data_IF_623482381590
#
_entry.id   IF_623482381590
#
_cell.length_a   1.000
_cell.length_b   1.000
_cell.length_c   1.000
_cell.angle_alpha   90.00
_cell.angle_beta   90.00
_cell.angle_gamma   90.00
#
_symmetry.space_group_name_H-M   'P 1'
#
loop_
_entity.id
_entity.type
_entity.pdbx_description
1 polymer ?
#
# COMPACT_ATOMS: atom_id res chain seq x y z
N UNK A 1 16.84 -10.62 5.28
CA UNK A 1 16.51 -10.59 3.99
C UNK A 1 16.70 -9.39 3.11
N UNK A 2 17.44 -9.03 1.96
CA UNK A 2 18.12 -7.69 1.53
C UNK A 2 17.30 -7.79 0.04
N UNK A 3 15.72 -6.93 0.62
CA UNK A 3 14.81 -6.48 -0.81
C UNK A 3 15.88 -5.98 -1.90
N UNK A 4 15.69 -6.43 -3.04
CA UNK A 4 16.32 -6.14 -4.11
C UNK A 4 15.19 -4.55 -4.65
N UNK A 5 16.22 -3.54 -5.46
CA UNK A 5 15.53 -2.53 -5.84
C UNK A 5 14.68 -2.67 -6.78
N UNK A 6 14.21 -3.73 -7.28
CA UNK A 6 12.89 -3.92 -8.57
C UNK A 6 12.22 -4.02 -7.61
N UNK A 7 12.22 -5.06 -6.06
CA UNK A 7 11.10 -5.74 -5.38
C UNK A 7 10.66 -4.13 -4.59
N UNK A 8 11.41 -3.50 -4.41
CA UNK A 8 11.16 -2.11 -3.51
C UNK A 8 10.27 -1.12 -4.30
N UNK A 9 11.38 -0.96 -5.60
CA UNK A 9 9.95 -0.16 -6.40
C UNK A 9 8.10 -0.82 -6.89
N UNK A 10 8.52 -2.10 -6.98
CA UNK A 10 7.28 -3.05 -6.93
C UNK A 10 6.37 -2.45 -5.83
N UNK A 11 6.89 -2.42 -4.71
CA UNK A 11 6.32 -2.54 -3.19
C UNK A 11 5.87 -0.91 -3.22
N UNK A 12 6.05 -0.09 -3.77
CA UNK A 12 5.76 1.40 -3.74
C UNK A 12 4.57 1.43 -4.56
N UNK A 13 4.68 1.09 -6.12
CA UNK A 13 3.99 0.77 -6.90
C UNK A 13 2.95 0.57 -6.58
N UNK A 14 2.96 -0.77 -6.01
CA UNK A 14 1.28 -1.66 -5.26
C UNK A 14 1.11 -0.88 -4.20
N UNK A 15 1.38 -0.23 -3.34
CA UNK A 15 1.31 0.63 -2.10
C UNK A 15 0.16 2.11 -2.56
N UNK A 16 0.87 2.57 -3.52
CA UNK A 16 0.32 3.70 -4.44
C UNK A 16 -0.96 2.95 -4.93
N UNK A 17 -0.97 2.05 -5.59
CA UNK A 17 -2.08 1.06 -6.53
C UNK A 17 -3.41 0.87 -5.57
N UNK A 18 -2.74 0.56 -4.27
CA UNK A 18 -3.83 0.23 -3.55
C UNK A 18 -4.31 1.27 -2.66
N UNK A 19 -3.80 2.71 -2.43
CA UNK A 19 -4.17 3.63 -1.89
C UNK A 19 -5.64 4.28 -3.03
N UNK A 20 -5.00 4.45 -4.34
CA UNK A 20 -6.08 4.89 -5.70
C UNK A 20 -7.60 4.01 -5.26
N UNK A 21 -7.11 2.73 -5.34
CA UNK A 21 -7.83 1.38 -5.80
C UNK A 21 -9.07 1.73 -4.33
N UNK A 22 -8.45 1.49 -3.07
CA UNK A 22 -9.67 1.85 -1.89
C UNK A 22 -9.97 3.23 -1.37
N UNK A 23 -9.74 4.32 -1.85
CA UNK A 23 -10.00 5.67 -1.92
C UNK A 23 -10.80 5.52 -3.23
N UNK A 24 -11.37 5.14 -4.26
CA UNK A 24 -12.09 5.15 -5.58
C UNK A 24 -13.25 4.29 -4.85
N UNK A 25 -12.80 3.12 -4.37
CA UNK A 25 -13.74 2.37 -3.47
C UNK A 25 -14.73 3.50 -2.57
N UNK A 26 -14.00 3.49 -1.39
CA UNK A 26 -14.84 4.42 -0.38
C UNK A 26 -15.89 5.86 -1.09
N UNK A 27 -15.39 6.16 -2.79
CA UNK A 27 -15.80 6.87 -2.96
C UNK A 27 -17.75 6.92 -4.04
N UNK A 28 -17.38 5.46 -4.02
CA UNK A 28 -17.84 5.09 -4.94
C UNK A 28 -19.27 3.49 -4.19
N UNK A 29 -18.78 3.46 -3.16
CA UNK A 29 -19.81 3.00 -1.98
C UNK A 29 -21.57 3.73 -2.43
N UNK A 30 -22.01 3.34 -3.37
CA UNK A 30 -23.47 3.89 -3.53
C UNK A 30 -24.60 3.81 -2.01
N UNK A 31 -25.27 4.75 -2.13
CA UNK A 31 -26.74 4.54 -1.38
C UNK A 31 -27.31 3.72 -1.05
N UNK A 32 -28.18 3.04 -0.56
CA UNK A 32 -29.34 1.92 -0.50
C UNK A 32 -28.84 0.75 -0.26
N UNK A 33 -27.51 0.21 0.43
CA UNK A 33 -27.44 -0.97 1.30
C UNK A 33 -28.19 -0.79 2.57
N UNK A 34 -28.00 -2.06 3.14
CA UNK A 34 -27.84 -2.20 4.94
C UNK A 34 -26.39 -1.94 5.25
N UNK A 35 -26.48 -1.16 6.21
CA UNK A 35 -25.51 -0.49 7.55
C UNK A 35 -24.71 -1.86 7.70
N UNK A 36 -24.86 -2.93 8.12
CA UNK A 36 -23.75 -4.04 7.70
C UNK A 36 -22.23 -3.69 6.39
N UNK A 37 -23.28 -4.01 5.23
CA UNK A 37 -22.38 -3.77 4.50
C UNK A 37 -21.46 -2.37 4.27
N UNK A 38 -21.67 -0.96 4.80
CA UNK A 38 -20.63 -0.42 4.54
C UNK A 38 -19.80 -0.08 5.68
N UNK A 39 -20.06 -1.15 7.14
CA UNK A 39 -19.16 -1.76 8.23
C UNK A 39 -18.09 -2.34 7.71
N UNK A 40 -18.76 -3.42 6.60
CA UNK A 40 -17.65 -4.39 6.01
C UNK A 40 -16.54 -3.85 5.23
N UNK A 41 -17.25 -3.10 3.93
CA UNK A 41 -16.22 -2.51 3.08
C UNK A 41 -15.74 -0.99 3.86
N UNK A 42 -16.15 -0.34 4.96
CA UNK A 42 -15.02 0.40 5.47
C UNK A 42 -13.79 0.23 6.40
N UNK A 43 -14.42 -1.32 7.14
CA UNK A 43 -13.18 -1.94 7.71
C UNK A 43 -12.05 -2.27 6.34
N UNK A 44 -12.57 -3.18 5.75
CA UNK A 44 -11.80 -3.58 4.36
C UNK A 44 -10.70 -2.38 4.26
N UNK A 45 -11.54 -1.29 3.77
CA UNK A 45 -10.93 -0.03 3.25
C UNK A 45 -9.62 0.30 4.05
N UNK A 46 -10.00 0.36 5.11
CA UNK A 46 -9.52 1.05 6.26
C UNK A 46 -8.05 -0.08 6.89
N UNK A 47 -8.21 -1.25 6.51
CA UNK A 47 -7.04 -1.99 6.53
C UNK A 47 -6.35 -2.19 5.71
N UNK A 48 -6.55 -2.07 4.54
CA UNK A 48 -5.64 -2.23 3.31
C UNK A 48 -4.93 -1.01 3.25
N UNK A 49 -5.67 0.38 3.64
CA UNK A 49 -4.88 1.59 3.47
C UNK A 49 -3.91 1.42 4.37
N UNK A 50 -4.17 0.72 5.62
CA UNK A 50 -2.74 0.09 6.27
C UNK A 50 -1.63 -0.41 6.00
N UNK A 51 -2.36 -1.34 5.04
CA UNK A 51 -1.55 -1.91 4.34
C UNK A 51 -0.19 -1.29 3.50
N UNK A 52 -1.20 -1.16 2.61
CA UNK A 52 -0.55 -0.25 1.85
C UNK A 52 0.82 0.60 2.17
N UNK A 53 0.44 1.83 3.18
CA UNK A 53 1.25 2.30 4.23
C UNK A 53 2.67 1.31 4.30
N UNK A 54 2.58 0.66 5.50
CA UNK A 54 3.50 -0.68 5.60
C UNK A 54 4.22 -0.98 4.59
N UNK A 55 3.58 -1.46 3.40
CA UNK A 55 4.33 -1.92 1.95
C UNK A 55 4.94 -0.66 1.69
N UNK A 56 4.65 0.67 1.23
CA UNK A 56 5.19 1.68 0.96
C UNK A 56 6.13 2.30 1.93
N UNK A 57 6.50 1.96 3.41
CA UNK A 57 7.32 2.33 3.80
C UNK A 57 8.47 1.18 3.65
N UNK A 58 8.22 -0.23 4.07
CA UNK A 58 8.80 -1.33 3.41
C UNK A 58 9.79 -0.73 2.27
N UNK A 59 9.25 -0.76 0.87
CA UNK A 59 9.40 -0.03 -0.20
C UNK A 59 10.78 1.23 -0.09
N UNK A 60 10.18 1.83 0.59
CA UNK A 60 10.73 3.31 0.99
C UNK A 60 12.31 3.02 1.44
N UNK A 61 12.52 2.08 2.50
CA UNK A 61 13.93 1.31 3.34
C UNK A 61 14.33 0.58 2.39
N UNK A 62 13.80 -0.13 1.59
CA UNK A 62 14.57 -1.05 0.60
C UNK A 62 14.96 -0.08 -0.74
N UNK A 63 14.46 0.69 -1.22
CA UNK A 63 15.24 1.87 -1.86
C UNK A 63 16.67 2.18 -0.81
N UNK A 64 16.14 3.06 -0.09
CA UNK A 64 17.05 3.75 0.75
C UNK A 64 18.23 3.42 1.33
N UNK A 65 18.76 2.24 0.93
CA UNK A 65 19.80 1.04 0.98
C UNK A 65 20.41 1.57 0.44
N UNK A 66 21.49 2.38 0.26
CA UNK A 66 22.80 2.71 -0.91
C UNK A 66 24.03 0.82 -0.98
N UNK A 67 24.16 1.10 -2.02
CA UNK A 67 25.01 -0.16 -2.46
C UNK A 67 26.17 -0.04 -1.61
N UNK A 68 26.74 -0.45 -0.55
CA UNK A 68 28.11 -0.08 -0.80
C UNK A 68 28.93 -0.24 -1.41
N UNK A 69 29.75 0.59 -1.64
CA UNK A 69 30.63 0.83 -2.45
C UNK A 69 32.28 -0.11 -2.47
N UNK A 70 32.53 -0.17 -3.17
CA UNK A 70 34.24 -0.95 -2.86
C UNK A 70 34.87 -0.40 -1.72
N UNK A 71 34.94 -0.64 -0.37
CA UNK A 71 36.20 -0.55 0.51
C UNK A 71 37.28 -0.53 -0.47
N UNK A 72 37.84 0.80 -0.88
CA UNK A 72 39.12 0.42 -1.61
C UNK A 72 40.55 0.24 -0.37
#
# INVERSE_FOLDING_TARGET
MQISRKIAGFLIGLAAFMIFEWITLGFNLADGHPTAFYVVHGILIAVNLVLAVVLGVIGLRGLAKRPKGPVV
#
